data_IF_433819901433
#
_entry.id   IF_433819901433
#
_cell.length_a   1.000
_cell.length_b   1.000
_cell.length_c   1.000
_cell.angle_alpha   90.00
_cell.angle_beta   90.00
_cell.angle_gamma   90.00
#
_symmetry.space_group_name_H-M   'P 1'
#
loop_
_entity.id
_entity.type
_entity.pdbx_description
1 polymer ?
#
# COMPACT_ATOMS: atom_id res chain seq x y z
N UNK A 1 -16.61 11.46 -13.85
CA UNK A 1 -16.31 10.63 -13.08
C UNK A 1 -16.74 9.70 -12.14
N UNK A 2 -17.26 8.57 -12.36
CA UNK A 2 -18.32 7.29 -11.07
C UNK A 2 -17.73 7.58 -9.93
N UNK A 3 -18.70 7.83 -8.67
CA UNK A 3 -18.77 7.62 -7.25
C UNK A 3 -18.00 6.35 -6.87
N UNK A 4 -17.96 5.13 -8.02
CA UNK A 4 -17.46 3.94 -7.43
C UNK A 4 -15.96 4.21 -7.48
N UNK A 5 -15.14 4.50 -8.69
CA UNK A 5 -13.88 4.80 -8.40
C UNK A 5 -13.08 5.67 -7.69
N UNK A 6 -13.83 6.95 -6.88
CA UNK A 6 -13.46 7.58 -5.88
C UNK A 6 -13.25 7.04 -4.42
N UNK A 7 -14.09 6.03 -4.47
CA UNK A 7 -14.11 5.35 -3.12
C UNK A 7 -12.82 4.14 -3.43
N UNK A 8 -13.02 3.58 -4.63
CA UNK A 8 -11.88 2.50 -4.91
C UNK A 8 -10.53 3.33 -4.26
N UNK A 9 -10.20 4.12 -4.96
CA UNK A 9 -9.20 4.39 -4.72
C UNK A 9 -8.81 5.34 -3.09
N UNK A 10 -10.04 5.42 -2.56
CA UNK A 10 -9.68 5.81 -0.96
C UNK A 10 -9.20 4.52 -0.38
N UNK A 11 -10.12 3.83 -0.63
CA UNK A 11 -9.70 2.43 0.11
C UNK A 11 -8.53 1.72 0.21
N UNK A 12 -7.75 1.92 -1.11
CA UNK A 12 -6.03 1.59 -1.62
C UNK A 12 -5.23 2.61 -0.94
N UNK A 13 -5.62 3.83 -1.15
CA UNK A 13 -4.86 4.59 -0.17
C UNK A 13 -4.73 4.63 1.08
N UNK A 14 -6.11 4.28 1.80
CA UNK A 14 -5.95 3.93 3.30
C UNK A 14 -5.50 2.90 3.84
N UNK A 15 -5.01 1.84 2.45
CA UNK A 15 -4.55 0.12 2.62
C UNK A 15 -2.57 0.50 2.64
N UNK A 16 -2.55 1.41 1.91
CA UNK A 16 -1.02 2.23 1.38
C UNK A 16 -0.57 2.64 2.82
N UNK A 17 -1.26 3.53 3.48
CA UNK A 17 -1.11 4.16 5.10
C UNK A 17 -1.20 3.34 6.19
N UNK A 18 -2.27 2.01 5.98
CA UNK A 18 -1.84 0.97 7.53
C UNK A 18 -0.43 0.30 6.85
N UNK A 19 -0.23 -0.04 5.78
CA UNK A 19 1.19 -0.67 5.45
C UNK A 19 2.43 -0.22 5.40
N UNK A 20 2.16 1.34 5.45
CA UNK A 20 3.64 2.10 5.50
C UNK A 20 3.80 2.18 7.46
N UNK A 21 2.58 2.13 8.23
CA UNK A 21 2.62 2.29 9.53
C UNK A 21 3.36 0.79 9.79
N UNK A 22 2.70 -0.21 9.33
CA UNK A 22 3.25 -1.73 9.99
C UNK A 22 4.21 -2.06 9.43
N UNK A 23 4.79 -1.64 8.49
CA UNK A 23 6.49 -1.40 7.33
C UNK A 23 7.47 -0.54 8.89
N UNK A 24 7.36 1.05 9.01
CA UNK A 24 7.53 1.73 9.93
C UNK A 24 7.97 1.01 11.24
N UNK A 25 6.88 0.46 11.77
CA UNK A 25 6.70 -0.31 12.91
C UNK A 25 7.62 -1.53 13.71
N UNK A 26 7.54 -2.42 12.03
CA UNK A 26 8.43 -3.52 12.13
C UNK A 26 9.88 -3.80 11.42
N UNK A 27 10.38 -2.43 11.13
CA UNK A 27 11.32 -2.07 10.75
C UNK A 27 11.84 -1.20 12.14
N UNK A 28 11.31 -0.63 12.58
CA UNK A 28 11.90 -0.45 14.10
C UNK A 28 11.94 -1.32 15.59
N UNK A 29 10.98 -1.68 15.70
CA UNK A 29 11.31 -3.54 16.33
C UNK A 29 12.44 -4.46 15.66
N UNK A 30 12.31 -4.73 14.85
CA UNK A 30 13.07 -5.85 14.06
C UNK A 30 14.01 -5.83 13.11
N UNK A 31 14.34 -4.64 12.70
CA UNK A 31 15.27 -3.86 11.69
C UNK A 31 14.64 -3.65 10.53
N UNK A 32 15.59 -3.67 9.64
CA UNK A 32 14.76 -3.07 7.95
C UNK A 32 14.98 -4.22 7.00
N UNK A 33 15.77 -5.54 7.65
CA UNK A 33 16.02 -6.77 6.89
C UNK A 33 14.75 -7.48 7.37
N UNK A 34 13.95 -7.46 8.09
CA UNK A 34 13.26 -8.80 8.81
C UNK A 34 12.64 -8.61 7.93
N UNK A 35 11.64 -10.23 7.53
CA UNK A 35 11.09 -11.06 6.78
C UNK A 35 9.78 -10.22 6.64
N UNK A 36 9.08 -9.58 7.69
CA UNK A 36 7.80 -8.87 7.90
C UNK A 36 7.99 -7.70 7.38
N UNK A 37 9.25 -6.89 7.22
CA UNK A 37 9.62 -5.76 6.50
C UNK A 37 8.92 -5.63 5.43
N UNK A 38 10.02 -6.64 4.27
CA UNK A 38 9.99 -7.22 2.98
C UNK A 38 8.72 -8.07 2.49
N UNK A 39 7.99 -8.00 3.17
CA UNK A 39 6.60 -8.41 2.89
C UNK A 39 5.53 -7.46 3.19
N UNK A 40 5.56 -6.65 3.80
CA UNK A 40 5.05 -5.21 4.19
C UNK A 40 5.18 -4.42 3.32
N UNK A 41 6.47 -4.19 2.80
CA UNK A 41 7.42 -4.02 1.51
C UNK A 41 6.70 -4.04 0.02
N UNK A 42 6.05 -5.61 -0.33
CA UNK A 42 5.98 -6.57 -1.38
C UNK A 42 4.68 -5.98 -1.55
N UNK A 43 3.72 -6.01 -0.08
CA UNK A 43 2.40 -5.49 -0.20
C UNK A 43 2.27 -4.31 -0.64
N UNK A 44 2.87 -3.00 -0.45
CA UNK A 44 2.82 -1.87 -0.70
C UNK A 44 3.09 -1.63 -2.20
N UNK A 45 3.70 -2.38 -2.63
CA UNK A 45 3.93 -2.42 -4.33
C UNK A 45 3.24 -2.90 -4.91
N UNK A 46 2.77 -3.77 -4.01
CA UNK A 46 1.26 -4.01 -5.22
C UNK A 46 -0.07 -3.20 -5.24
N UNK A 47 -0.50 -2.74 -3.60
CA UNK A 47 -1.76 -1.54 -3.45
C UNK A 47 -0.93 -0.47 -4.74
N UNK A 48 0.17 -0.17 -4.49
CA UNK A 48 0.82 1.15 -5.43
C UNK A 48 0.28 0.44 -6.93
N UNK A 49 0.73 -0.66 -7.52
CA UNK A 49 0.50 -0.96 -8.79
C UNK A 49 -0.35 -1.19 -9.20
N UNK A 50 -1.50 -1.52 -8.28
CA UNK A 50 -3.28 -1.48 -8.43
C UNK A 50 -3.82 0.08 -8.93
N UNK A 51 -3.23 1.47 -7.46
CA UNK A 51 -3.54 2.17 -8.11
C UNK A 51 -2.94 2.74 -8.97
N UNK A 52 -1.99 2.68 -9.47
CA UNK A 52 -1.27 3.23 -11.04
C UNK A 52 -2.42 2.78 -12.13
N UNK A 53 -2.22 1.21 -12.29
CA UNK A 53 -3.26 0.75 -13.13
C UNK A 53 -4.92 1.34 -13.64
N UNK A 54 -4.93 1.50 -11.90
CA UNK A 54 -6.41 2.58 -12.61
C UNK A 54 -6.37 3.76 -12.76
N UNK A 55 -5.70 4.23 -12.74
CA UNK A 55 -5.27 5.42 -13.06
C UNK A 55 -4.13 6.03 -14.90
N UNK A 56 -3.81 5.18 -14.81
CA UNK A 56 -3.82 4.43 -16.65
C UNK A 56 -5.06 3.88 -17.36
N UNK A 57 -5.95 3.35 -16.98
CA UNK A 57 -6.71 2.35 -17.70
C UNK A 57 -8.04 3.84 -17.82
N UNK A 58 -7.85 4.66 -17.35
CA UNK A 58 -8.59 6.02 -17.66
C UNK A 58 -7.89 6.80 -18.67
#
# INVERSE_FOLDING_TARGET
MSSNDELIERQINEKIEELRAKMIQAANEKGMNHPSVIECSKQLDECMNQLLRKKMSC
#
